data_IF_470936003476
#
_entry.id   IF_470936003476
#
_cell.length_a   1.000
_cell.length_b   1.000
_cell.length_c   1.000
_cell.angle_alpha   90.00
_cell.angle_beta   90.00
_cell.angle_gamma   90.00
#
_symmetry.space_group_name_H-M   'P 1'
#
loop_
_entity.id
_entity.type
_entity.pdbx_description
1 polymer ?
#
# COMPACT_ATOMS: atom_id res chain seq x y z
N UNK A 1 -11.75 9.98 -10.78
CA UNK A 1 -10.30 9.73 -10.89
C UNK A 1 -9.96 8.69 -9.47
N UNK A 2 -9.06 7.75 -10.15
CA UNK A 2 -9.05 6.50 -9.09
C UNK A 2 -7.55 6.90 -8.31
N UNK A 3 -8.32 6.93 -7.28
CA UNK A 3 -6.72 6.69 -6.03
C UNK A 3 -6.70 5.18 -5.38
N UNK A 4 -5.44 4.69 -5.68
CA UNK A 4 -4.85 3.83 -5.20
C UNK A 4 -4.42 3.87 -3.29
N UNK A 5 -4.68 3.50 -2.36
CA UNK A 5 -3.89 3.43 -1.19
C UNK A 5 -3.81 1.87 -1.04
N UNK A 6 -2.69 1.76 -0.57
CA UNK A 6 -2.25 0.80 0.08
C UNK A 6 -2.37 0.69 1.26
N UNK A 7 -3.05 -0.26 1.87
CA UNK A 7 -3.28 -0.84 3.19
C UNK A 7 -4.68 -0.29 3.32
N UNK A 8 -5.64 -1.37 4.00
CA UNK A 8 -6.95 -1.58 4.17
C UNK A 8 -7.91 -0.71 5.48
N UNK A 9 -6.96 -1.32 6.47
CA UNK A 9 -7.61 -0.49 7.56
C UNK A 9 -6.64 0.60 8.56
N UNK A 10 -5.55 1.17 7.80
CA UNK A 10 -4.45 1.96 8.62
C UNK A 10 -5.16 3.26 8.32
N UNK A 11 -4.85 4.10 9.68
CA UNK A 11 -5.13 5.73 9.94
C UNK A 11 -5.37 5.98 8.65
N UNK A 12 -4.77 5.55 7.67
CA UNK A 12 -5.10 6.77 6.49
C UNK A 12 -5.65 6.61 5.84
N UNK A 13 -5.53 5.11 5.39
CA UNK A 13 -6.83 4.59 4.67
C UNK A 13 -8.04 4.91 5.09
N UNK A 14 -8.48 4.48 6.18
CA UNK A 14 -9.89 5.10 6.53
C UNK A 14 -10.02 6.31 5.93
N UNK A 15 -9.46 6.89 6.89
CA UNK A 15 -9.10 8.83 6.55
C UNK A 15 -9.46 8.85 4.83
N UNK A 16 -8.52 8.46 4.04
CA UNK A 16 -8.70 8.77 2.75
C UNK A 16 -10.55 8.26 2.24
N UNK A 17 -10.85 7.54 2.31
CA UNK A 17 -11.90 6.67 2.28
C UNK A 17 -13.28 7.34 2.89
N UNK A 18 -13.09 8.17 4.06
CA UNK A 18 -13.95 8.44 4.71
C UNK A 18 -14.64 9.74 3.92
N UNK A 19 -13.34 10.39 3.12
CA UNK A 19 -13.21 12.14 2.45
C UNK A 19 -13.50 11.45 1.25
N UNK A 20 -13.74 10.47 0.75
CA UNK A 20 -13.88 9.88 -1.00
C UNK A 20 -14.73 11.28 -1.18
N UNK A 21 -15.36 11.20 -2.62
CA UNK A 21 -16.22 11.90 -3.37
C UNK A 21 -16.55 10.91 -4.89
N UNK A 22 -17.68 11.38 -5.26
CA UNK A 22 -18.09 11.48 -6.52
C UNK A 22 -16.97 11.24 -8.22
N UNK A 23 -15.59 12.37 -7.01
CA UNK A 23 -14.82 12.54 -8.42
C UNK A 23 -13.53 12.02 -8.24
N UNK A 24 -13.65 11.18 -7.16
CA UNK A 24 -12.41 10.84 -6.60
C UNK A 24 -12.49 9.57 -5.91
N UNK A 25 -12.59 8.26 -6.48
CA UNK A 25 -12.86 6.83 -5.80
C UNK A 25 -11.70 6.71 -5.21
N UNK A 26 -11.38 6.18 -3.86
CA UNK A 26 -10.90 5.43 -3.47
C UNK A 26 -10.65 4.31 -3.53
N UNK A 27 -9.71 3.36 -3.36
CA UNK A 27 -9.32 2.22 -3.81
C UNK A 27 -8.44 1.62 -2.52
N UNK A 28 -9.22 1.06 -1.99
CA UNK A 28 -8.55 0.55 -0.61
C UNK A 28 -7.68 -1.17 -1.41
N UNK A 29 -6.31 -0.90 -1.48
CA UNK A 29 -5.14 -2.46 -1.73
C UNK A 29 -4.58 -2.80 -0.71
N UNK A 30 -4.65 -4.20 -0.12
CA UNK A 30 -3.56 -4.88 0.31
C UNK A 30 -4.09 -6.33 0.46
N UNK A 31 -3.63 -7.00 1.26
CA UNK A 31 -3.40 -8.32 1.79
C UNK A 31 -4.43 -8.69 1.54
N UNK A 32 -4.53 -10.26 0.77
CA UNK A 32 -3.40 -11.12 0.21
C UNK A 32 -3.28 -10.55 -1.61
N UNK A 33 -3.78 -9.74 -1.95
CA UNK A 33 -3.61 -9.05 -3.42
C UNK A 33 -2.76 -8.28 -3.53
N UNK A 34 -2.36 -7.24 -2.73
CA UNK A 34 -1.04 -6.76 -2.13
C UNK A 34 -0.50 -7.40 -1.18
N UNK A 35 0.95 -7.39 -0.72
CA UNK A 35 1.54 -7.63 0.41
C UNK A 35 2.60 -7.77 0.14
N UNK A 36 3.19 -6.14 1.09
CA UNK A 36 4.36 -5.91 0.78
C UNK A 36 5.86 -6.43 1.33
N UNK A 37 5.33 -7.65 2.28
CA UNK A 37 6.14 -8.60 2.39
C UNK A 37 6.38 -9.63 1.31
N UNK A 38 5.54 -9.72 0.30
CA UNK A 38 5.61 -10.45 -0.84
C UNK A 38 5.79 -9.52 -2.17
N UNK A 39 6.77 -8.76 -2.64
CA UNK A 39 6.39 -7.56 -3.71
C UNK A 39 6.53 -8.23 -4.46
N UNK A 40 6.47 -9.63 -4.93
CA UNK A 40 5.81 -9.91 -6.51
C UNK A 40 4.39 -9.63 -6.73
N UNK A 41 3.70 -9.76 -5.48
CA UNK A 41 2.14 -9.34 -5.54
C UNK A 41 1.70 -8.06 -6.21
N UNK A 42 2.53 -7.07 -6.24
CA UNK A 42 2.73 -5.40 -6.28
C UNK A 42 1.58 -5.07 -7.47
N UNK A 43 2.57 -5.63 -8.47
CA UNK A 43 2.38 -5.30 -10.00
C UNK A 43 0.78 -5.64 -10.45
N UNK A 44 0.74 -6.94 -9.97
CA UNK A 44 -0.78 -7.52 -10.39
C UNK A 44 -2.09 -6.56 -9.79
N UNK A 45 -1.82 -6.30 -8.31
CA UNK A 45 -2.37 -5.80 -7.89
C UNK A 45 -2.98 -4.31 -7.91
N UNK A 46 -1.64 -3.45 -8.46
CA UNK A 46 -2.03 -2.21 -8.64
C UNK A 46 -2.23 -2.17 -10.08
N UNK A 47 -2.34 -3.18 -11.13
CA UNK A 47 -2.63 -3.08 -12.50
C UNK A 47 -4.46 -3.77 -12.23
N UNK A 48 -4.23 -4.56 -11.42
CA UNK A 48 -5.93 -4.88 -11.81
C UNK A 48 -6.93 -3.54 -10.52
N UNK A 49 -6.23 -2.91 -10.17
CA UNK A 49 -6.89 -1.55 -9.32
C UNK A 49 -7.29 -0.09 -10.24
N UNK A 50 -6.22 -0.24 -11.22
CA UNK A 50 -6.15 0.60 -12.36
C UNK A 50 -6.10 1.74 -11.73
N UNK A 51 -5.04 2.50 -10.53
CA UNK A 51 -5.02 4.06 -10.53
C UNK A 51 -4.56 4.98 -11.05
N UNK A 52 -5.35 6.17 -10.86
CA UNK A 52 -4.93 7.09 -11.69
C UNK A 52 -3.54 8.16 -10.77
N UNK A 53 -3.28 7.43 -9.14
CA UNK A 53 -2.91 8.09 -8.40
C UNK A 53 -2.51 6.75 -7.32
N UNK A 54 -1.46 6.48 -6.55
CA UNK A 54 -1.04 5.56 -5.73
C UNK A 54 -0.49 6.07 -4.66
N UNK A 55 -1.47 6.09 -3.38
CA UNK A 55 -0.84 6.87 -2.20
C UNK A 55 -0.56 5.25 -0.74
N UNK A 56 0.96 5.63 -1.22
CA UNK A 56 1.19 4.24 -0.32
C UNK A 56 1.44 4.65 1.51
N UNK A 57 0.51 3.96 1.75
CA UNK A 57 0.01 3.59 3.61
C UNK A 57 0.50 2.67 3.78
N UNK A 58 0.46 1.60 3.63
CA UNK A 58 0.70 0.33 3.99
C UNK A 58 2.63 0.59 4.78
N UNK A 59 2.71 -0.16 5.95
CA UNK A 59 3.73 0.00 6.57
C UNK A 59 3.97 -1.08 7.42
N UNK A 60 5.01 -1.31 8.29
CA UNK A 60 5.23 -2.64 9.36
C UNK A 60 5.55 -1.32 10.36
N UNK A 61 4.81 -1.08 11.11
CA UNK A 61 4.97 0.47 12.24
C UNK A 61 5.07 -0.01 13.69
N UNK A 62 5.60 -1.16 13.74
CA UNK A 62 5.44 -1.32 15.21
C UNK A 62 7.14 -1.49 15.57
N UNK A 63 7.70 -0.07 16.21
CA UNK A 63 8.98 0.12 15.98
C UNK A 63 9.54 -0.19 16.47
N UNK A 64 9.40 -0.97 18.18
CA UNK A 64 9.83 -2.05 19.22
C UNK A 64 10.17 -3.24 18.34
N UNK A 65 9.32 -4.04 17.69
CA UNK A 65 9.33 -5.60 17.09
C UNK A 65 9.71 -4.80 15.74
N UNK A 66 10.38 -4.18 15.16
CA UNK A 66 11.31 -3.40 14.08
C UNK A 66 12.99 -4.14 14.15
N UNK A 67 13.27 -3.83 15.26
CA UNK A 67 14.55 -4.00 15.73
C UNK A 67 14.74 -5.53 16.10
N UNK A 68 14.26 -6.22 16.35
CA UNK A 68 13.81 -7.94 16.41
C UNK A 68 13.75 -8.05 15.14
N UNK A 69 13.12 -7.97 14.15
CA UNK A 69 12.52 -8.15 12.59
C UNK A 69 12.79 -7.40 11.66
N UNK A 70 14.16 -7.34 11.74
CA UNK A 70 15.01 -6.52 10.64
C UNK A 70 14.50 -6.49 9.14
N UNK A 71 14.70 -8.04 9.32
CA UNK A 71 14.11 -8.69 7.53
C UNK A 71 12.81 -7.68 7.13
N UNK A 72 12.06 -8.01 7.62
CA UNK A 72 10.54 -7.73 7.70
C UNK A 72 10.69 -6.68 7.51
N UNK A 73 10.65 -6.07 8.52
CA UNK A 73 10.47 -4.29 8.40
C UNK A 73 11.64 -3.76 6.79
N UNK A 74 12.62 -4.01 6.39
CA UNK A 74 12.73 -3.76 5.62
C UNK A 74 12.04 -4.41 3.96
N UNK A 75 11.69 -5.68 4.25
CA UNK A 75 10.74 -6.17 3.16
C UNK A 75 9.98 -5.09 3.38
N UNK A 76 8.93 -4.99 3.99
CA UNK A 76 7.56 -3.94 3.89
C UNK A 76 7.96 -2.64 3.73
N UNK A 77 9.11 -1.61 4.53
CA UNK A 77 9.05 -0.47 4.34
C UNK A 77 9.93 0.02 3.67
N UNK A 78 11.00 -1.04 2.71
CA UNK A 78 12.10 -0.47 1.69
C UNK A 78 11.70 -1.23 0.56
N UNK A 79 11.67 -2.63 0.55
CA UNK A 79 11.52 -3.11 -0.82
C UNK A 79 10.25 -3.21 -1.11
N UNK A 80 9.37 -3.59 -0.92
CA UNK A 80 7.74 -3.77 -1.15
C UNK A 80 7.94 -2.41 -1.03
N UNK A 81 7.69 -0.74 -0.36
CA UNK A 81 7.17 0.31 -0.80
C UNK A 81 8.40 0.32 -2.40
N UNK A 82 9.81 0.40 -2.79
CA UNK A 82 9.62 0.60 -3.77
C UNK A 82 9.36 -0.24 -4.87
N UNK A 83 9.20 -1.77 -4.68
CA UNK A 83 7.78 -2.31 -5.79
C UNK A 83 6.56 -1.23 -6.09
N UNK A 84 6.14 -0.49 -5.07
CA UNK A 84 4.46 0.47 -5.17
C UNK A 84 5.31 1.71 -5.92
N UNK A 85 6.56 2.06 -6.20
CA UNK A 85 6.89 3.18 -6.73
C UNK A 85 7.21 2.86 -8.16
N UNK A 86 7.58 1.14 -8.23
CA UNK A 86 7.97 0.78 -9.73
C UNK A 86 6.82 0.80 -10.50
N UNK A 87 5.84 0.22 -9.38
CA UNK A 87 4.58 0.24 -10.49
C UNK A 87 3.65 1.43 -10.80
N UNK A 88 4.28 2.30 -10.00
CA UNK A 88 3.44 3.77 -10.63
C UNK A 88 4.19 4.13 -11.35
N UNK A 89 5.52 3.37 -11.66
CA UNK A 89 6.43 4.49 -13.46
C UNK A 89 5.83 4.53 -14.55
#
# INVERSE_FOLDING_TARGET
MRLAVTGREGQVAASLIERGSKDVEVVPVGRPALDLARPETVFAALAEARPDIVVSAAAYTNVDQAEDEKELAFAVNATGAGKVAQAAA
#
